data_IF_657355916856
#
_entry.id   IF_657355916856
#
_cell.length_a   1.000
_cell.length_b   1.000
_cell.length_c   1.000
_cell.angle_alpha   90.00
_cell.angle_beta   90.00
_cell.angle_gamma   90.00
#
_symmetry.space_group_name_H-M   'P 1'
#
loop_
_entity.id
_entity.type
_entity.pdbx_description
1 polymer ?
#
# COMPACT_ATOMS: atom_id res chain seq x y z
N UNK A 1 -19.05 -6.37 -14.65
CA UNK A 1 -17.83 -5.84 -13.29
C UNK A 1 -17.13 -6.83 -13.39
N UNK A 2 -15.53 -5.88 -13.74
CA UNK A 2 -14.43 -6.72 -14.12
C UNK A 2 -13.53 -7.30 -12.70
N UNK A 3 -13.53 -8.26 -13.09
CA UNK A 3 -12.79 -8.96 -11.80
C UNK A 3 -11.22 -8.89 -11.10
N UNK A 4 -10.75 -8.82 -12.38
CA UNK A 4 -8.95 -8.81 -12.25
C UNK A 4 -8.90 -7.94 -13.80
N UNK A 5 -7.54 -7.00 -13.98
CA UNK A 5 -6.72 -6.36 -14.42
C UNK A 5 -5.45 -7.43 -14.71
N UNK A 6 -5.41 -7.84 -16.32
CA UNK A 6 -3.26 -8.42 -16.45
C UNK A 6 -2.31 -7.00 -16.00
N UNK A 7 -1.58 -7.55 -14.58
CA UNK A 7 -0.72 -6.67 -14.53
C UNK A 7 0.31 -6.81 -15.65
N UNK A 8 0.64 -5.42 -16.31
CA UNK A 8 1.78 -5.60 -17.11
C UNK A 8 3.17 -5.18 -16.04
N UNK A 9 4.34 -6.32 -15.93
CA UNK A 9 5.49 -6.29 -15.42
C UNK A 9 6.07 -5.29 -15.84
N UNK A 10 6.13 -4.51 -17.15
CA UNK A 10 6.83 -4.01 -17.50
C UNK A 10 6.63 -2.03 -16.62
N UNK A 11 5.48 -2.00 -16.64
CA UNK A 11 4.74 -0.98 -15.79
C UNK A 11 5.15 -1.06 -14.45
N UNK A 12 4.86 -2.13 -13.83
CA UNK A 12 5.14 -2.06 -12.59
C UNK A 12 6.46 -2.61 -12.01
N UNK A 13 7.07 -3.40 -12.59
CA UNK A 13 8.61 -3.62 -12.11
C UNK A 13 9.59 -2.71 -12.84
N UNK A 14 9.45 -1.79 -14.28
CA UNK A 14 10.51 -1.18 -14.28
C UNK A 14 10.17 0.35 -14.77
N UNK A 15 8.89 0.32 -15.09
CA UNK A 15 8.82 2.14 -15.25
C UNK A 15 8.37 2.79 -14.04
N UNK A 16 7.68 1.94 -12.74
CA UNK A 16 7.90 2.10 -11.35
C UNK A 16 8.76 1.94 -10.64
N UNK A 17 8.81 0.74 -9.80
CA UNK A 17 9.80 0.35 -8.95
C UNK A 17 10.94 0.99 -9.34
N UNK A 18 11.63 0.08 -10.50
CA UNK A 18 13.13 0.36 -10.60
C UNK A 18 13.15 2.08 -11.20
N UNK A 19 12.86 2.31 -12.17
CA UNK A 19 13.10 4.05 -12.33
C UNK A 19 12.86 4.66 -11.26
N UNK A 20 12.15 4.98 -10.37
CA UNK A 20 11.61 5.67 -9.45
C UNK A 20 12.67 5.39 -8.30
N UNK A 21 13.15 4.21 -7.90
CA UNK A 21 14.62 3.88 -7.08
C UNK A 21 15.67 4.43 -7.84
N UNK A 22 15.90 4.07 -9.05
CA UNK A 22 17.05 5.19 -10.12
C UNK A 22 17.24 6.69 -9.62
N UNK A 23 16.06 7.33 -10.24
CA UNK A 23 15.88 8.33 -10.68
C UNK A 23 15.63 9.43 -9.27
N UNK A 24 14.12 8.63 -8.12
CA UNK A 24 14.42 9.63 -7.03
C UNK A 24 15.19 9.70 -5.73
N UNK A 25 15.47 8.21 -6.01
CA UNK A 25 16.45 8.01 -4.65
C UNK A 25 17.97 7.80 -4.52
N UNK A 26 18.46 7.25 -6.20
CA UNK A 26 19.91 7.48 -6.00
C UNK A 26 20.33 8.31 -6.57
N UNK A 27 19.95 9.31 -7.23
CA UNK A 27 20.30 10.10 -8.78
C UNK A 27 19.96 11.39 -8.38
N UNK A 28 18.79 11.78 -8.42
CA UNK A 28 17.82 13.30 -8.19
C UNK A 28 17.58 13.43 -7.02
N UNK A 29 17.26 13.58 -5.94
CA UNK A 29 16.73 13.35 -5.50
C UNK A 29 18.05 14.44 -4.38
N UNK A 30 17.04 15.18 -3.77
CA UNK A 30 17.54 16.24 -2.31
C UNK A 30 18.29 15.07 -1.40
N UNK A 31 17.53 14.42 -1.18
CA UNK A 31 18.92 13.06 -0.01
C UNK A 31 19.36 12.02 -1.33
N UNK A 32 19.88 12.84 -2.22
CA UNK A 32 20.51 11.16 -3.17
C UNK A 32 21.18 10.34 -2.24
N UNK A 33 21.37 9.52 -2.38
CA UNK A 33 21.87 8.08 -1.67
C UNK A 33 23.45 8.07 -2.65
N UNK A 34 23.32 8.55 -4.02
CA UNK A 34 24.93 8.59 -4.53
C UNK A 34 25.19 9.68 -4.66
N UNK A 35 26.30 9.96 -4.71
CA UNK A 35 27.60 11.93 -4.67
C UNK A 35 27.81 11.75 -5.99
N UNK A 36 27.98 13.12 -6.83
CA UNK A 36 28.01 13.29 -8.03
C UNK A 36 29.39 12.14 -8.72
N UNK A 37 30.77 11.73 -7.90
CA UNK A 37 31.19 11.33 -8.44
C UNK A 37 31.01 9.79 -8.59
N UNK A 38 29.37 9.14 -7.85
CA UNK A 38 28.49 7.85 -7.82
C UNK A 38 28.30 7.91 -9.31
N UNK A 39 27.82 9.16 -9.38
CA UNK A 39 27.08 8.83 -10.72
C UNK A 39 28.22 8.84 -12.16
N UNK A 40 29.03 9.96 -12.19
CA UNK A 40 29.52 9.85 -13.17
C UNK A 40 30.73 8.31 -12.97
N UNK A 41 30.70 7.56 -12.09
CA UNK A 41 31.23 6.36 -12.28
C UNK A 41 29.90 5.18 -12.34
N UNK A 42 29.01 5.42 -12.49
CA UNK A 42 28.01 4.37 -12.80
C UNK A 42 27.65 4.53 -14.42
N UNK A 43 27.88 5.98 -14.43
CA UNK A 43 27.90 6.56 -16.15
C UNK A 43 28.93 5.85 -16.88
N UNK A 44 30.20 5.82 -16.24
CA UNK A 44 31.05 5.10 -17.36
C UNK A 44 31.01 3.66 -17.13
N UNK A 45 30.62 3.18 -16.19
CA UNK A 45 30.68 1.41 -16.16
C UNK A 45 29.27 0.98 -17.01
N UNK A 46 27.97 2.22 -17.03
CA UNK A 46 27.71 1.48 -18.10
C UNK A 46 27.74 1.61 -19.28
N UNK A 47 28.46 2.92 -20.09
CA UNK A 47 28.98 3.20 -21.35
C UNK A 47 29.78 1.57 -21.40
N UNK A 48 30.96 1.50 -20.54
CA UNK A 48 31.79 0.43 -21.11
C UNK A 48 31.04 -1.06 -20.91
N UNK A 49 30.12 -1.22 -20.31
CA UNK A 49 29.29 -2.43 -20.33
C UNK A 49 28.63 -2.65 -21.50
N UNK A 50 28.44 -1.76 -21.96
CA UNK A 50 27.39 -1.14 -23.54
C UNK A 50 28.39 -2.05 -24.30
N UNK A 51 29.61 -1.83 -24.80
CA UNK A 51 30.47 -2.35 -25.48
C UNK A 51 30.24 -3.59 -25.67
N UNK A 52 30.58 -4.17 -24.82
CA UNK A 52 30.70 -6.02 -24.55
C UNK A 52 28.93 -6.31 -23.77
N UNK A 53 27.62 -5.71 -24.69
CA UNK A 53 26.72 -6.29 -24.94
C UNK A 53 25.93 -7.20 -26.65
N UNK A 54 25.96 -8.06 -26.13
CA UNK A 54 25.01 -8.60 -27.31
C UNK A 54 24.39 -8.07 -28.17
N UNK A 55 24.16 -8.49 -29.49
CA UNK A 55 23.57 -7.31 -30.42
C UNK A 55 21.61 -7.83 -30.01
N UNK A 56 21.41 -9.09 -29.62
CA UNK A 56 20.10 -9.60 -28.91
C UNK A 56 19.62 -8.60 -27.89
N UNK A 57 20.17 -8.12 -27.08
CA UNK A 57 19.65 -7.18 -26.21
C UNK A 57 19.08 -5.85 -27.39
N UNK A 58 17.72 -5.42 -27.44
CA UNK A 58 17.48 -4.52 -27.87
C UNK A 58 18.05 -3.00 -27.88
N UNK A 59 18.14 -2.58 -26.68
CA UNK A 59 18.64 -1.55 -26.48
C UNK A 59 19.67 -1.55 -25.27
N UNK A 60 20.94 -1.17 -25.51
CA UNK A 60 21.74 -0.77 -24.42
C UNK A 60 21.68 -0.11 -22.98
N UNK A 61 22.18 0.37 -22.11
CA UNK A 61 21.85 1.64 -21.64
C UNK A 61 22.86 2.51 -21.51
N UNK A 62 22.55 4.05 -21.96
CA UNK A 62 22.63 4.89 -22.32
C UNK A 62 23.39 5.18 -20.82
N UNK A 63 24.71 6.68 -20.72
CA UNK A 63 24.51 7.49 -19.94
C UNK A 63 23.85 7.55 -18.30
N UNK A 64 23.74 7.87 -17.16
CA UNK A 64 22.80 8.16 -16.49
C UNK A 64 22.22 9.52 -16.68
N UNK A 65 22.49 10.60 -17.26
CA UNK A 65 22.64 11.84 -17.40
C UNK A 65 21.09 11.77 -18.74
N UNK A 66 20.78 10.59 -18.85
CA UNK A 66 19.79 10.39 -20.00
C UNK A 66 18.69 9.69 -18.98
N UNK A 67 18.62 9.27 -17.72
CA UNK A 67 17.80 8.61 -17.20
C UNK A 67 16.12 9.15 -17.29
N UNK A 68 16.05 10.46 -17.41
CA UNK A 68 14.66 11.03 -17.85
C UNK A 68 14.32 10.45 -19.88
N UNK A 69 15.11 10.12 -20.19
CA UNK A 69 14.75 9.30 -21.46
C UNK A 69 14.89 7.95 -21.70
N UNK A 70 14.94 7.22 -20.38
CA UNK A 70 14.94 6.01 -20.90
C UNK A 70 13.65 5.00 -21.10
N UNK A 71 13.67 3.90 -21.43
CA UNK A 71 12.61 3.12 -21.95
C UNK A 71 12.53 1.63 -20.91
N UNK A 72 11.27 1.29 -21.32
CA UNK A 72 10.97 0.02 -20.23
C UNK A 72 12.29 -0.99 -20.25
N UNK A 73 12.73 -0.94 -21.67
CA UNK A 73 13.82 -2.23 -21.84
C UNK A 73 14.94 -1.95 -21.46
N UNK A 74 15.44 -0.87 -21.24
CA UNK A 74 16.20 -0.33 -20.73
C UNK A 74 16.38 -0.37 -19.37
N UNK A 75 15.48 -0.06 -18.45
CA UNK A 75 15.66 -0.41 -16.93
C UNK A 75 14.82 -1.88 -17.04
N UNK A 76 14.31 -2.60 -17.59
CA UNK A 76 14.51 -4.18 -17.47
C UNK A 76 15.89 -4.48 -17.68
N UNK A 77 16.68 -4.42 -18.23
CA UNK A 77 18.40 -4.31 -18.93
C UNK A 77 19.25 -3.96 -17.38
N UNK A 78 19.22 -3.12 -16.69
CA UNK A 78 19.28 -2.55 -15.48
C UNK A 78 19.41 -3.53 -14.42
N UNK A 79 17.66 -3.73 -14.41
CA UNK A 79 17.08 -4.16 -13.23
C UNK A 79 17.68 -6.01 -13.92
N UNK A 80 17.30 -7.16 -14.37
CA UNK A 80 17.83 -8.41 -14.30
C UNK A 80 19.26 -8.50 -15.41
N UNK A 81 20.21 -7.79 -15.58
CA UNK A 81 21.48 -8.36 -16.03
C UNK A 81 22.21 -7.03 -15.31
N UNK A 82 22.30 -5.89 -15.62
CA UNK A 82 23.20 -5.09 -15.62
C UNK A 82 23.75 -4.23 -14.00
N UNK A 83 22.45 -3.60 -13.77
CA UNK A 83 22.62 -3.45 -11.82
C UNK A 83 23.24 -3.89 -10.58
N UNK A 84 23.26 -5.11 -10.86
CA UNK A 84 23.65 -6.03 -9.78
C UNK A 84 25.47 -5.80 -9.74
N UNK A 85 25.94 -5.66 -11.23
CA UNK A 85 27.76 -5.38 -11.11
C UNK A 85 28.03 -3.98 -11.03
N UNK A 86 26.84 -2.91 -11.83
CA UNK A 86 27.18 -1.43 -11.94
C UNK A 86 26.78 -1.00 -10.02
N UNK A 87 26.28 -1.54 -9.45
CA UNK A 87 26.09 -0.77 -8.29
C UNK A 87 26.83 -1.09 -7.21
N UNK A 88 27.87 -2.48 -7.20
CA UNK A 88 28.70 -3.26 -6.68
C UNK A 88 29.46 -2.35 -5.94
N UNK A 89 29.66 -1.75 -4.70
CA UNK A 89 30.63 -0.75 -4.30
C UNK A 89 30.53 0.65 -4.30
N UNK A 90 29.03 0.64 -5.12
CA UNK A 90 28.76 2.16 -5.19
C UNK A 90 27.82 2.66 -3.73
N UNK A 91 26.75 1.69 -4.20
CA UNK A 91 25.89 1.89 -2.99
C UNK A 91 26.43 1.53 -1.60
N UNK A 92 25.97 1.60 -0.70
CA UNK A 92 26.40 1.32 0.90
C UNK A 92 25.73 -0.46 0.74
N UNK A 93 26.10 -1.00 1.97
CA UNK A 93 26.10 -2.51 1.68
C UNK A 93 24.67 -2.88 2.39
N UNK A 94 24.01 -2.06 2.71
CA UNK A 94 22.66 -2.69 2.89
C UNK A 94 21.48 -1.99 1.82
N UNK A 95 22.21 -0.99 1.15
CA UNK A 95 21.09 -0.47 0.03
C UNK A 95 21.46 -1.36 -1.19
N UNK A 96 22.74 -2.00 -1.35
CA UNK A 96 23.35 -3.45 -2.16
C UNK A 96 22.48 -4.29 -2.08
N UNK A 97 22.59 -4.79 -0.84
CA UNK A 97 21.79 -6.22 -0.15
C UNK A 97 19.87 -6.07 -0.78
N UNK A 98 19.70 -4.36 -0.04
CA UNK A 98 18.10 -4.67 -0.36
C UNK A 98 18.06 -4.61 -2.28
N UNK A 99 18.51 -3.78 -2.74
CA UNK A 99 18.62 -3.93 -4.16
C UNK A 99 18.54 -5.14 -4.90
N UNK A 100 19.36 -6.22 -4.21
CA UNK A 100 19.60 -7.79 -4.44
C UNK A 100 18.51 -8.43 -4.57
N UNK A 101 17.57 -8.23 -3.23
CA UNK A 101 16.09 -8.72 -2.81
C UNK A 101 15.49 -8.88 -3.92
N UNK A 102 15.15 -7.46 -4.77
CA UNK A 102 14.15 -6.68 -6.21
C UNK A 102 14.60 -7.79 -7.35
N UNK A 103 16.31 -8.01 -7.58
CA UNK A 103 17.08 -8.37 -8.34
C UNK A 103 16.74 -9.88 -8.72
N UNK A 104 17.15 -10.75 -7.63
CA UNK A 104 16.49 -12.08 -7.65
C UNK A 104 15.26 -12.06 -7.54
N UNK A 105 14.39 -12.00 -6.94
CA UNK A 105 12.92 -12.07 -6.94
C UNK A 105 12.43 -11.55 -8.72
N UNK A 106 12.71 -10.36 -9.35
CA UNK A 106 12.93 -10.49 -11.02
C UNK A 106 13.03 -11.49 -11.82
N UNK A 107 14.12 -12.11 -10.92
CA UNK A 107 15.14 -12.91 -12.12
C UNK A 107 14.11 -14.25 -11.84
N UNK A 108 13.83 -14.40 -10.95
CA UNK A 108 13.24 -16.12 -10.45
C UNK A 108 11.66 -15.76 -11.42
N UNK A 109 11.32 -14.91 -10.91
CA UNK A 109 9.58 -14.73 -11.89
C UNK A 109 9.77 -14.41 -13.28
N UNK A 110 10.60 -13.65 -13.54
CA UNK A 110 10.77 -14.21 -15.21
C UNK A 110 11.65 -14.88 -15.99
N UNK A 111 11.75 -15.86 -15.68
CA UNK A 111 11.96 -17.28 -15.69
C UNK A 111 11.37 -18.39 -15.36
N UNK A 112 10.67 -18.76 -16.40
CA UNK A 112 9.40 -19.83 -16.14
C UNK A 112 9.95 -21.36 -15.49
N UNK A 113 11.48 -21.79 -15.76
CA UNK A 113 12.09 -22.74 -14.95
C UNK A 113 12.21 -22.42 -13.36
N UNK A 114 13.03 -21.27 -13.27
CA UNK A 114 13.26 -20.65 -11.71
C UNK A 114 11.61 -20.49 -11.06
N UNK A 115 10.67 -19.47 -11.44
CA UNK A 115 9.42 -19.71 -11.35
C UNK A 115 9.22 -20.33 -10.57
N UNK A 116 8.36 -21.68 -11.44
CA UNK A 116 7.90 -22.90 -11.53
C UNK A 116 8.73 -23.54 -10.10
N UNK A 117 9.83 -23.31 -9.70
CA UNK A 117 10.58 -23.87 -8.34
C UNK A 117 11.06 -23.02 -7.52
N UNK A 118 10.70 -21.85 -7.35
CA UNK A 118 11.67 -20.90 -6.76
C UNK A 118 10.44 -19.28 -6.36
N UNK A 119 8.94 -19.81 -6.67
CA UNK A 119 7.92 -18.84 -6.71
C UNK A 119 7.66 -18.11 -5.57
N UNK A 120 8.03 -19.17 -4.43
CA UNK A 120 7.69 -18.90 -3.00
C UNK A 120 8.92 -17.85 -2.26
N UNK A 121 10.32 -18.64 -3.23
CA UNK A 121 11.42 -17.51 -2.32
C UNK A 121 11.34 -16.27 -2.71
N UNK A 122 10.50 -16.31 -4.08
CA UNK A 122 10.39 -14.68 -4.87
C UNK A 122 9.71 -13.64 -4.26
N UNK A 123 8.57 -14.50 -3.55
CA UNK A 123 7.34 -13.62 -3.03
C UNK A 123 8.33 -13.05 -1.32
N UNK A 124 9.06 -14.28 -1.07
CA UNK A 124 9.88 -13.82 0.84
C UNK A 124 10.63 -12.74 0.50
N UNK A 125 11.26 -12.47 -1.08
CA UNK A 125 12.30 -11.03 -1.38
C UNK A 125 11.33 -10.13 -1.54
N UNK A 126 10.12 -10.69 -2.33
CA UNK A 126 9.83 -8.96 -2.49
C UNK A 126 9.12 -8.46 -0.73
N UNK A 127 8.60 -9.39 -0.19
CA UNK A 127 8.00 -9.02 1.39
C UNK A 127 9.44 -8.55 1.83
N UNK A 128 10.48 -9.32 2.23
CA UNK A 128 11.54 -8.72 2.56
C UNK A 128 11.92 -7.23 1.97
N UNK A 129 11.83 -6.80 0.50
CA UNK A 129 12.04 -5.72 -0.56
C UNK A 129 11.35 -4.57 -0.02
N UNK A 130 9.97 -5.22 0.61
CA UNK A 130 9.38 -3.99 0.93
C UNK A 130 9.31 -3.42 2.47
N UNK A 131 9.19 -4.35 3.22
CA UNK A 131 9.79 -3.99 4.92
C UNK A 131 10.70 -3.65 4.83
N UNK A 132 11.69 -3.67 4.18
CA UNK A 132 12.92 -2.96 4.32
C UNK A 132 13.15 -1.59 3.48
N UNK A 133 12.55 -1.48 2.65
CA UNK A 133 12.27 -0.12 1.68
C UNK A 133 11.90 0.83 2.67
N UNK A 134 10.86 0.43 3.86
CA UNK A 134 10.52 1.77 4.44
C UNK A 134 11.58 2.41 5.97
N UNK A 135 12.47 1.26 5.99
CA UNK A 135 14.15 1.72 6.82
C UNK A 135 14.73 2.46 6.06
N UNK A 136 15.34 1.67 4.94
CA UNK A 136 16.10 2.54 4.27
C UNK A 136 15.73 3.67 3.62
N UNK A 137 14.84 4.43 2.86
CA UNK A 137 14.53 5.26 2.75
C UNK A 137 13.17 5.87 2.77
N UNK A 138 12.85 5.93 4.31
CA UNK A 138 11.61 6.58 4.89
C UNK A 138 10.40 6.25 4.52
N UNK A 139 9.28 6.63 5.06
CA UNK A 139 7.90 6.49 5.39
C UNK A 139 7.48 6.66 3.89
N UNK A 140 7.99 7.97 3.12
CA UNK A 140 7.80 8.17 1.66
C UNK A 140 7.70 6.70 1.12
N UNK A 141 8.27 6.29 1.28
CA UNK A 141 8.56 4.78 0.19
C UNK A 141 7.45 4.01 0.04
N UNK A 142 6.35 4.02 1.10
CA UNK A 142 4.86 3.49 0.88
C UNK A 142 4.31 4.09 -0.61
N UNK A 143 4.73 5.37 -0.72
CA UNK A 143 4.86 6.26 -2.37
C UNK A 143 5.18 5.55 -3.45
N UNK A 144 6.52 4.21 -3.05
CA UNK A 144 7.17 3.61 -3.74
C UNK A 144 6.67 2.50 -4.36
N UNK A 145 5.83 2.05 -4.06
CA UNK A 145 5.19 0.66 -4.25
C UNK A 145 3.39 1.11 -4.25
N UNK A 146 3.50 2.00 -3.90
CA UNK A 146 1.93 2.63 -4.56
C UNK A 146 1.25 3.19 -5.86
N UNK A 147 2.73 4.20 -6.36
CA UNK A 147 2.30 5.16 -7.14
C UNK A 147 2.93 4.50 -8.73
N UNK A 148 2.60 4.01 -9.03
CA UNK A 148 2.53 3.50 -10.62
C UNK A 148 1.98 2.38 -10.70
N UNK A 149 0.58 2.25 -11.36
CA UNK A 149 -0.67 1.10 -11.68
C UNK A 149 -1.22 0.38 -10.37
N UNK A 150 -2.33 0.48 -10.11
CA UNK A 150 -3.14 0.12 -8.65
C UNK A 150 -2.91 -1.42 -8.25
N UNK A 151 -2.28 -2.15 -8.38
CA UNK A 151 -2.30 -3.63 -8.13
C UNK A 151 -1.07 -3.82 -6.90
N UNK A 152 0.08 -3.13 -6.83
CA UNK A 152 0.63 -3.52 -5.79
C UNK A 152 0.34 -2.38 -4.93
N UNK A 153 -0.37 -1.32 -4.98
CA UNK A 153 -0.87 -0.72 -4.10
C UNK A 153 -1.85 -1.32 -3.46
N UNK A 154 -2.90 -2.11 -4.39
CA UNK A 154 -3.79 -3.57 -3.46
C UNK A 154 -3.32 -4.15 -2.66
N UNK A 155 -1.91 -4.65 -3.41
CA UNK A 155 -1.26 -5.46 -2.19
C UNK A 155 -0.55 -5.04 -1.17
N UNK A 156 0.31 -3.76 -1.03
CA UNK A 156 0.73 -3.36 -0.02
C UNK A 156 -0.74 -3.05 0.93
N UNK A 157 -2.04 -2.51 0.49
CA UNK A 157 -2.81 -2.50 1.12
C UNK A 157 -4.02 -3.49 2.03
N UNK A 158 -3.67 -4.85 1.63
CA UNK A 158 -3.89 -5.89 1.67
C UNK A 158 -2.66 -6.71 2.77
N UNK A 159 -2.13 -6.37 2.49
CA UNK A 159 -0.47 -6.97 4.09
C UNK A 159 -0.49 -5.88 5.00
N UNK A 160 -0.90 -4.40 4.68
CA UNK A 160 -1.31 -3.90 5.85
C UNK A 160 -2.31 -3.91 6.59
N UNK A 161 -3.66 -4.50 6.20
CA UNK A 161 -4.87 -4.86 6.12
C UNK A 161 -4.47 -6.07 7.30
N UNK A 162 -3.84 -6.81 7.08
CA UNK A 162 -3.86 -8.50 7.45
C UNK A 162 -2.54 -8.16 8.80
N UNK A 163 -1.49 -6.96 8.91
CA UNK A 163 -0.68 -6.27 10.09
C UNK A 163 -1.63 -5.56 11.01
N UNK A 164 -2.92 -4.86 10.84
CA UNK A 164 -3.54 -4.21 11.11
C UNK A 164 -5.10 -5.12 12.02
N UNK A 165 -5.39 -6.53 11.06
CA UNK A 165 -6.12 -7.68 11.86
C UNK A 165 -5.38 -7.99 12.94
N UNK A 166 -3.71 -8.28 12.44
CA UNK A 166 -3.13 -8.82 13.52
C UNK A 166 -2.71 -8.44 14.82
N UNK A 167 -3.37 -7.42 15.40
CA UNK A 167 -2.86 -6.59 16.19
C UNK A 167 -4.94 -6.92 16.70
N UNK A 168 -4.70 -7.04 18.15
CA UNK A 168 -5.92 -7.41 19.06
C UNK A 168 -6.56 -5.41 19.03
N UNK A 169 -7.70 -5.31 18.05
CA UNK A 169 -8.16 -4.21 18.58
C UNK A 169 -9.19 -4.47 19.53
N UNK A 170 -8.78 -4.21 20.80
CA UNK A 170 -9.03 -3.35 21.67
C UNK A 170 -10.51 -2.47 21.31
N UNK A 171 -11.66 -3.62 20.75
CA UNK A 171 -12.86 -2.56 20.74
C UNK A 171 -13.44 -1.90 21.88
N UNK A 172 -12.86 -0.74 22.18
CA UNK A 172 -14.23 0.13 23.04
C UNK A 172 -15.28 -0.38 22.61
N UNK A 173 -16.26 -0.77 23.40
CA UNK A 173 -17.54 -1.30 23.70
C UNK A 173 -18.43 0.71 22.91
N UNK A 174 -18.52 0.62 21.83
CA UNK A 174 -18.93 2.20 20.85
C UNK A 174 -20.26 2.03 22.03
N UNK A 175 -20.71 2.88 22.54
CA UNK A 175 -21.52 3.55 23.62
C UNK A 175 -22.87 3.89 22.22
N UNK A 176 -24.13 3.31 22.63
CA UNK A 176 -25.19 3.25 22.24
C UNK A 176 -25.54 4.82 21.56
N UNK A 177 -25.93 5.14 20.90
CA UNK A 177 -26.20 6.37 20.09
C UNK A 177 -27.93 6.42 19.47
N UNK A 178 -28.83 7.33 20.28
CA UNK A 178 -29.90 7.63 20.10
C UNK A 178 -30.50 8.80 19.59
N UNK A 179 -30.90 8.56 17.94
CA UNK A 179 -30.75 9.39 16.99
C UNK A 179 -32.20 10.29 16.92
N UNK A 180 -33.17 9.52 17.46
CA UNK A 180 -34.64 10.07 17.28
C UNK A 180 -35.44 9.97 18.65
N UNK A 181 -36.18 11.18 19.60
CA UNK A 181 -36.84 10.82 20.78
C UNK A 181 -38.26 11.49 20.51
N UNK A 182 -39.35 10.85 20.85
CA UNK A 182 -40.74 11.40 20.65
C UNK A 182 -41.54 11.09 21.78
N UNK A 183 -41.71 11.85 23.02
CA UNK A 183 -41.98 11.59 24.58
C UNK A 183 -43.70 12.06 24.19
N UNK A 184 -44.67 10.98 24.27
CA UNK A 184 -45.74 10.65 24.09
C UNK A 184 -46.21 10.06 25.70
N UNK A 185 -47.18 10.61 27.06
CA UNK A 185 -47.06 10.21 28.05
C UNK A 185 -46.25 9.05 28.62
N UNK A 186 -45.49 9.50 29.22
CA UNK A 186 -44.45 8.95 30.02
C UNK A 186 -43.57 7.66 29.24
N UNK A 187 -44.04 7.24 28.21
CA UNK A 187 -43.33 6.39 27.75
C UNK A 187 -42.34 7.30 26.28
N UNK A 188 -40.76 6.95 26.71
CA UNK A 188 -39.95 7.35 25.83
C UNK A 188 -39.95 6.33 24.38
N UNK A 189 -40.81 7.03 23.24
CA UNK A 189 -40.37 6.34 21.73
C UNK A 189 -39.10 6.62 21.21
N UNK A 190 -38.42 5.47 20.67
CA UNK A 190 -37.32 5.81 20.08
C UNK A 190 -37.39 5.57 18.63
N UNK A 191 -37.07 6.46 17.30
CA UNK A 191 -37.20 6.10 16.62
C UNK A 191 -36.15 4.63 15.69
N UNK A 192 -34.36 5.34 16.70
CA UNK A 192 -33.42 4.68 15.53
C UNK A 192 -32.78 4.64 16.79
N UNK A 193 -32.08 3.76 16.67
CA UNK A 193 -30.58 3.88 17.31
C UNK A 193 -29.35 3.32 16.48
N UNK A 194 -28.28 3.81 16.60
CA UNK A 194 -27.04 3.94 16.18
C UNK A 194 -26.46 2.90 16.96
N UNK A 195 -25.79 1.96 16.67
CA UNK A 195 -25.12 1.12 17.15
C UNK A 195 -23.78 0.33 16.35
N UNK A 196 -22.27 0.69 16.83
CA UNK A 196 -21.10 0.74 15.93
C UNK A 196 -21.51 1.48 14.93
N UNK A 197 -21.77 1.49 13.51
CA UNK A 197 -21.97 1.84 12.53
C UNK A 197 -22.98 0.97 11.63
N UNK A 198 -24.02 0.38 12.35
CA UNK A 198 -25.35 0.08 11.79
C UNK A 198 -25.93 0.84 12.53
N UNK A 199 -27.40 1.29 11.93
CA UNK A 199 -28.77 1.78 12.24
C UNK A 199 -29.73 0.84 12.32
N UNK A 200 -30.14 0.59 13.48
CA UNK A 200 -31.50 0.05 13.69
C UNK A 200 -33.11 0.79 13.82
N UNK A 201 -33.43 0.59 12.83
CA UNK A 201 -34.73 1.73 13.10
C UNK A 201 -36.58 0.41 13.18
N UNK A 202 -37.26 1.19 13.17
CA UNK A 202 -38.54 0.63 13.01
C UNK A 202 -39.21 0.30 11.70
N UNK A 203 -38.16 0.99 10.45
CA UNK A 203 -38.58 0.94 9.00
C UNK A 203 -38.03 0.16 8.36
N UNK A 204 -38.82 -0.83 7.54
CA UNK A 204 -37.84 -1.07 6.65
C UNK A 204 -37.18 -0.29 5.58
N UNK A 205 -35.81 -1.08 5.25
CA UNK A 205 -35.18 -2.28 5.37
C UNK A 205 -34.57 -2.56 7.07
N UNK A 206 -34.03 -1.59 7.87
CA UNK A 206 -33.50 -1.78 9.13
C UNK A 206 -33.78 -2.16 10.18
N UNK A 207 -35.22 -2.65 9.74
CA UNK A 207 -36.17 -3.48 10.82
C UNK A 207 -35.80 -4.98 11.11
N UNK A 208 -34.46 -5.37 10.58
CA UNK A 208 -34.35 -6.93 10.90
C UNK A 208 -32.74 -6.72 11.54
N UNK A 209 -32.34 -7.51 12.80
CA UNK A 209 -31.73 -8.02 13.25
C UNK A 209 -30.97 -8.98 13.57
N UNK A 210 -29.98 -9.20 13.00
CA UNK A 210 -29.16 -10.53 13.61
C UNK A 210 -28.46 -10.94 14.79
N UNK A 211 -29.14 -11.95 15.67
CA UNK A 211 -28.82 -12.17 16.95
C UNK A 211 -27.60 -12.90 16.73
N UNK A 212 -26.79 -12.82 18.11
CA UNK A 212 -25.19 -13.99 18.13
C UNK A 212 -25.60 -15.06 18.48
N UNK A 213 -27.13 -16.08 18.25
CA UNK A 213 -27.07 -17.25 18.39
C UNK A 213 -27.79 -17.47 17.08
N UNK A 214 -27.71 -16.73 15.46
CA UNK A 214 -28.21 -16.62 14.75
C UNK A 214 -29.82 -16.64 13.93
N UNK A 215 -30.56 -15.78 14.89
CA UNK A 215 -31.74 -16.17 14.98
C UNK A 215 -31.90 -14.25 14.81
N UNK A 216 -32.92 -14.30 13.35
CA UNK A 216 -33.30 -13.32 13.31
C UNK A 216 -34.61 -12.60 13.23
N UNK A 217 -34.74 -11.27 13.75
CA UNK A 217 -35.58 -10.54 14.39
C UNK A 217 -36.26 -9.40 14.27
N UNK A 218 -37.59 -9.00 13.97
CA UNK A 218 -38.15 -8.11 13.57
C UNK A 218 -38.03 -6.59 14.58
N UNK A 219 -37.51 -5.56 14.37
CA UNK A 219 -37.46 -4.86 15.24
C UNK A 219 -38.93 -3.61 14.69
N UNK A 220 -40.05 -3.82 16.10
CA UNK A 220 -41.62 -3.29 15.77
C UNK A 220 -41.34 -2.03 16.51
N UNK A 221 -41.06 -1.68 17.66
CA UNK A 221 -40.62 -0.93 19.12
C UNK A 221 -39.33 -0.99 19.24
N UNK A 222 -39.00 0.26 20.04
CA UNK A 222 -37.42 1.15 20.70
C UNK A 222 -38.26 1.33 21.78
N UNK A 223 -37.75 1.35 23.14
CA UNK A 223 -38.25 1.79 24.55
C UNK A 223 -36.70 2.09 25.10
N UNK A 224 -36.37 3.25 25.89
CA UNK A 224 -35.14 3.19 26.92
C UNK A 224 -35.64 3.26 28.21
N UNK A 225 -34.95 1.89 29.13
CA UNK A 225 -35.11 1.82 30.27
C UNK A 225 -34.06 3.12 30.74
N UNK A 226 -34.73 3.44 31.97
CA UNK A 226 -33.82 4.73 32.67
C UNK A 226 -32.57 4.24 33.65
N UNK A 227 -32.46 2.53 33.35
CA UNK A 227 -31.55 2.08 34.35
C UNK A 227 -29.98 1.54 33.55
N UNK A 228 -29.88 2.13 32.26
CA UNK A 228 -28.74 1.73 31.91
C UNK A 228 -27.87 3.25 31.64
N UNK A 229 -26.96 3.66 32.66
CA UNK A 229 -26.29 4.51 32.68
C UNK A 229 -25.27 4.93 31.33
N UNK A 230 -25.43 3.96 30.07
CA UNK A 230 -24.94 4.14 29.28
C UNK A 230 -25.31 4.85 27.87
N UNK A 231 -26.47 5.73 28.90
CA UNK A 231 -27.23 6.41 27.43
C UNK A 231 -27.32 7.95 27.42
N UNK A 232 -25.49 8.45 28.03
CA UNK A 232 -25.99 9.97 28.37
C UNK A 232 -26.12 10.81 27.05
N UNK A 233 -26.74 12.01 27.15
CA UNK A 233 -27.05 12.58 25.39
C UNK A 233 -25.73 13.37 25.45
N UNK A 234 -25.03 13.59 23.58
CA UNK A 234 -24.66 14.73 23.67
C UNK A 234 -25.44 15.77 23.11
N UNK A 235 -26.10 16.58 23.52
CA UNK A 235 -26.71 17.85 23.25
C UNK A 235 -25.54 18.78 22.52
N UNK A 236 -25.52 18.98 21.36
CA UNK A 236 -24.36 19.67 21.02
C UNK A 236 -25.68 20.87 20.36
N UNK A 237 -25.83 22.21 20.89
CA UNK A 237 -26.18 23.39 21.01
C UNK A 237 -25.25 24.02 19.97
N UNK A 238 -25.21 24.59 18.88
CA UNK A 238 -24.21 25.26 18.15
C UNK A 238 -24.88 26.56 18.54
N UNK A 239 -23.51 27.80 18.88
CA UNK A 239 -23.82 28.48 19.05
C UNK A 239 -22.62 29.12 17.81
N UNK A 240 -22.86 29.51 16.71
CA UNK A 240 -22.48 30.92 15.92
C UNK A 240 -21.94 31.59 16.76
N UNK A 241 -20.65 32.52 17.10
CA UNK A 241 -20.78 33.54 17.06
C UNK A 241 -19.83 34.10 15.81
N UNK A 242 -19.93 34.82 14.97
CA UNK A 242 -19.37 35.98 14.45
C UNK A 242 -19.12 37.11 15.02
N UNK A 243 -17.82 38.19 14.42
CA UNK A 243 -17.66 39.66 14.64
C UNK A 243 -16.19 39.53 15.45
N UNK A 244 -15.15 40.55 14.97
CA UNK A 244 -13.87 41.16 15.29
C UNK A 244 -12.78 40.53 16.27
#
# INVERSE_FOLDING_TARGET
MVNSFVLDFMHLGYLSVMKKILTEYWIKSTKKMCTRQNVLQISQRLTNLSKAVPIEFLRTTRSLGETGKWKATEYRFFLLYAGMFIMKGILSEDLYKHFLLLVMACRILCCKKSCQQYADHAEVYLKHFVLLSMKLYGNETLVLIRSGNKPLEQLCRRLQQEELYTKPKVMRLGLCQIHKKKTLKDKVKIKSIQFRNCQVTTKTPNNYVLLKNGTIVEVFQIYSNEETEDLKKNHHQRKINRNY
#
